data_IF_387105343765
#
_entry.id   IF_387105343765
#
_cell.length_a   1.000
_cell.length_b   1.000
_cell.length_c   1.000
_cell.angle_alpha   90.00
_cell.angle_beta   90.00
_cell.angle_gamma   90.00
#
_symmetry.space_group_name_H-M   'P 1'
#
loop_
_entity.id
_entity.type
_entity.pdbx_description
1 polymer ?
#
# COMPACT_ATOMS: atom_id res chain seq x y z
N UNK A 1 -7.97 3.52 -11.01
CA UNK A 1 -8.15 2.25 -10.00
C UNK A 1 -9.42 1.53 -10.53
N UNK A 2 -9.76 1.77 -11.21
CA UNK A 2 -11.12 0.85 -11.64
C UNK A 2 -10.35 -0.35 -12.49
N UNK A 3 -9.23 -0.23 -12.76
CA UNK A 3 -8.84 -1.47 -13.34
C UNK A 3 -7.93 -2.25 -12.42
N UNK A 4 -8.79 -2.67 -11.46
CA UNK A 4 -8.16 -3.53 -10.42
C UNK A 4 -9.27 -3.90 -9.10
N UNK A 5 -10.29 -4.80 -9.63
CA UNK A 5 -11.56 -4.98 -9.01
C UNK A 5 -11.01 -5.66 -7.69
N UNK A 6 -9.79 -6.40 -7.39
CA UNK A 6 -8.93 -6.96 -6.31
C UNK A 6 -9.30 -6.14 -5.12
N UNK A 7 -8.35 -4.47 -5.62
CA UNK A 7 -8.05 -3.29 -4.73
C UNK A 7 -8.98 -2.79 -4.28
N UNK A 8 -10.53 -2.90 -4.85
CA UNK A 8 -11.41 -2.33 -4.31
C UNK A 8 -12.34 -3.15 -3.43
N UNK A 9 -12.18 -4.61 -3.42
CA UNK A 9 -12.50 -5.53 -2.48
C UNK A 9 -12.24 -5.47 -1.09
N UNK A 10 -10.56 -5.33 -1.44
CA UNK A 10 -9.87 -4.73 0.01
C UNK A 10 -9.65 -3.40 0.26
N UNK A 11 -9.85 -2.30 -0.42
CA UNK A 11 -10.71 -1.24 0.14
C UNK A 11 -11.74 -1.06 1.16
N UNK A 12 -12.89 -2.11 1.08
CA UNK A 12 -14.26 -2.43 1.67
C UNK A 12 -14.05 -2.92 2.55
N UNK A 13 -13.18 -4.20 2.51
CA UNK A 13 -12.85 -4.91 3.94
C UNK A 13 -12.07 -4.30 4.97
N UNK A 14 -10.83 -3.39 4.42
CA UNK A 14 -9.87 -2.55 5.69
C UNK A 14 -10.91 -1.46 5.77
N UNK A 15 -12.17 -0.98 4.98
CA UNK A 15 -13.21 0.20 5.47
C UNK A 15 -13.51 -0.52 6.78
N UNK A 16 -14.36 -2.01 6.49
CA UNK A 16 -15.35 -2.57 7.94
C UNK A 16 -14.41 -2.54 8.90
N UNK A 17 -13.02 -3.21 8.89
CA UNK A 17 -12.25 -3.12 9.74
C UNK A 17 -12.21 -1.88 10.86
N UNK A 18 -11.55 -0.79 9.84
CA UNK A 18 -11.40 0.64 10.45
C UNK A 18 -12.37 1.01 10.89
N UNK A 19 -13.54 1.05 10.31
CA UNK A 19 -15.44 1.24 11.00
C UNK A 19 -15.44 0.85 12.26
N UNK A 20 -15.69 -0.17 12.36
CA UNK A 20 -16.10 -0.87 13.38
C UNK A 20 -14.93 -0.81 14.57
N UNK A 21 -13.87 -0.59 14.23
CA UNK A 21 -12.63 -0.34 15.38
C UNK A 21 -13.08 0.88 16.11
N UNK A 22 -12.85 1.95 15.55
CA UNK A 22 -12.58 3.53 15.43
C UNK A 22 -14.00 3.99 16.03
N UNK A 23 -15.15 3.07 15.94
CA UNK A 23 -16.50 3.90 16.37
C UNK A 23 -16.46 3.12 17.78
N UNK A 24 -15.66 2.41 18.50
CA UNK A 24 -16.11 1.91 19.52
C UNK A 24 -14.33 2.24 20.44
N UNK A 25 -14.72 3.28 21.40
CA UNK A 25 -13.89 3.74 22.25
C UNK A 25 -13.13 2.59 23.10
N UNK A 26 -13.84 1.90 23.60
CA UNK A 26 -12.88 0.85 24.52
C UNK A 26 -12.21 0.05 23.82
N UNK A 27 -12.45 -0.33 22.48
CA UNK A 27 -11.76 -1.34 21.26
C UNK A 27 -10.19 -0.39 21.59
N UNK A 28 -10.28 0.75 20.78
CA UNK A 28 -8.98 1.62 20.35
C UNK A 28 -7.95 1.75 21.42
N UNK A 29 -8.75 1.67 22.68
CA UNK A 29 -8.17 2.22 23.98
C UNK A 29 -7.56 0.87 24.49
N UNK A 30 -8.01 -0.37 23.97
CA UNK A 30 -7.07 -1.42 24.13
C UNK A 30 -6.30 -1.53 23.19
N UNK A 31 -6.13 -1.23 22.04
CA UNK A 31 -5.39 -1.48 20.95
C UNK A 31 -3.97 -0.07 21.66
N UNK A 32 -4.48 0.45 21.90
CA UNK A 32 -3.66 1.83 22.57
C UNK A 32 -2.42 1.52 23.72
N UNK A 33 -2.98 0.38 24.70
CA UNK A 33 -1.96 0.02 25.49
C UNK A 33 -1.59 -0.98 24.84
N UNK A 34 -1.44 -1.67 23.57
CA UNK A 34 -0.10 -2.57 23.19
C UNK A 34 0.87 -1.42 22.61
N UNK A 35 1.89 -2.05 23.45
CA UNK A 35 3.27 -2.03 23.05
C UNK A 35 3.83 -1.67 21.22
N UNK A 36 4.10 -0.16 21.01
CA UNK A 36 4.26 0.25 19.51
C UNK A 36 2.97 0.19 18.84
N UNK A 37 2.07 0.22 19.54
CA UNK A 37 0.66 0.75 19.12
C UNK A 37 0.95 1.54 18.10
N UNK A 38 0.54 2.08 17.28
CA UNK A 38 0.51 3.82 16.48
C UNK A 38 -1.09 3.34 15.88
N UNK A 39 -1.76 4.92 16.02
CA UNK A 39 -2.88 4.31 15.07
C UNK A 39 -2.79 4.49 13.61
N UNK A 40 -3.85 3.52 13.46
CA UNK A 40 -4.00 3.25 11.83
C UNK A 40 -4.43 4.78 10.58
N UNK A 41 -3.77 4.70 9.90
CA UNK A 41 -4.04 5.91 8.86
C UNK A 41 -5.33 5.60 8.06
N UNK A 42 -6.11 6.46 8.41
CA UNK A 42 -7.46 6.25 7.62
C UNK A 42 -7.20 6.34 6.65
N UNK A 43 -8.11 6.02 5.05
CA UNK A 43 -7.69 6.05 3.94
C UNK A 43 -9.00 8.12 3.56
N UNK A 44 -8.20 8.80 2.94
CA UNK A 44 -9.16 9.78 2.99
C UNK A 44 -9.51 9.55 1.57
N UNK A 45 -10.87 10.50 1.07
CA UNK A 45 -11.52 10.65 0.31
C UNK A 45 -10.66 10.85 -1.13
N UNK A 46 -9.69 11.75 -1.03
CA UNK A 46 -9.30 12.40 -2.44
C UNK A 46 -8.09 11.89 -2.74
N UNK A 47 -7.32 11.37 -1.41
CA UNK A 47 -5.72 10.90 -2.02
C UNK A 47 -5.46 9.52 -2.22
N UNK A 48 -5.22 8.61 -3.26
CA UNK A 48 -4.65 7.66 -3.95
C UNK A 48 -3.75 6.72 -3.00
N UNK A 49 -2.96 7.98 -2.23
CA UNK A 49 -2.00 7.47 -2.34
C UNK A 49 -1.82 7.11 -0.31
N UNK A 50 -3.23 7.69 0.40
CA UNK A 50 -3.84 7.31 1.20
C UNK A 50 -4.45 5.95 1.62
N UNK A 51 -5.09 5.40 0.65
CA UNK A 51 -5.33 3.99 0.92
C UNK A 51 -4.56 3.22 0.58
N UNK A 52 -3.44 2.97 0.08
CA UNK A 52 -2.08 2.49 0.13
C UNK A 52 -1.35 2.53 1.22
N UNK A 53 -1.17 3.69 1.95
CA UNK A 53 -1.13 4.11 3.73
C UNK A 53 -1.63 3.22 4.45
N UNK A 54 -2.95 3.08 4.33
CA UNK A 54 -3.75 2.20 4.99
C UNK A 54 -3.72 0.78 5.10
N UNK A 55 -3.75 0.84 3.74
CA UNK A 55 -3.33 -0.63 3.91
C UNK A 55 -1.80 -1.47 4.48
N UNK A 56 -0.72 -0.13 4.43
CA UNK A 56 0.33 -0.28 5.27
C UNK A 56 0.17 -0.55 6.69
N UNK A 57 -0.27 0.37 7.11
CA UNK A 57 -0.59 0.73 8.20
C UNK A 57 -1.62 -0.68 9.24
N UNK A 58 -2.59 -0.75 8.29
CA UNK A 58 -3.35 -1.96 8.99
C UNK A 58 -2.21 -3.52 8.97
N UNK A 59 -1.59 -3.03 7.63
CA UNK A 59 -0.61 -4.76 7.71
C UNK A 59 0.11 -4.86 9.01
N UNK A 60 0.72 -3.41 9.23
CA UNK A 60 1.56 -3.76 10.28
C UNK A 60 1.19 -3.98 12.04
N UNK A 61 0.15 -3.41 11.83
CA UNK A 61 -1.16 -3.88 12.96
C UNK A 61 -1.98 -5.77 13.13
N UNK A 62 -1.28 -5.53 11.86
CA UNK A 62 -2.41 -7.58 11.72
C UNK A 62 -2.71 -8.46 13.08
N UNK A 63 -1.04 -8.55 13.91
CA UNK A 63 -1.30 -9.40 15.53
C UNK A 63 -1.68 -8.79 16.07
N UNK A 64 -1.72 -7.83 16.12
CA UNK A 64 -2.71 -6.53 17.27
C UNK A 64 -3.83 -6.57 17.25
N UNK A 65 -4.64 -7.03 16.19
CA UNK A 65 -5.87 -6.54 15.68
C UNK A 65 -6.58 -8.15 15.58
N UNK A 66 -5.38 -9.08 15.29
CA UNK A 66 -6.21 -10.71 15.47
C UNK A 66 -5.83 -11.11 17.06
N UNK A 67 -5.01 -10.66 18.19
CA UNK A 67 -5.30 -10.68 19.45
C UNK A 67 -6.78 -9.87 20.00
N UNK A 68 -6.65 -8.67 19.55
CA UNK A 68 -7.94 -7.91 19.96
C UNK A 68 -9.03 -9.09 19.93
N UNK A 69 -9.15 -9.11 18.33
CA UNK A 69 -10.77 -9.86 18.07
C UNK A 69 -10.36 -11.70 19.16
N UNK A 70 -9.14 -12.25 19.45
CA UNK A 70 -9.25 -13.55 20.44
C UNK A 70 -9.22 -12.98 21.71
N UNK A 71 -8.94 -11.87 22.25
CA UNK A 71 -9.04 -11.33 23.79
C UNK A 71 -10.45 -12.12 24.40
N UNK A 72 -10.10 -12.18 25.69
CA UNK A 72 -11.39 -12.63 26.48
C UNK A 72 -12.34 -11.01 26.39
N UNK A 73 -11.59 -9.80 26.75
CA UNK A 73 -11.88 -8.46 26.30
C UNK A 73 -13.04 -8.30 25.09
N UNK A 74 -12.22 -8.88 23.99
CA UNK A 74 -13.87 -8.75 23.11
C UNK A 74 -14.66 -9.72 22.94
N UNK A 75 -14.43 -10.99 23.57
CA UNK A 75 -15.24 -12.40 23.56
C UNK A 75 -16.21 -12.31 24.64
N UNK A 76 -16.14 -11.75 25.91
CA UNK A 76 -17.17 -11.47 26.77
C UNK A 76 -17.55 -10.27 26.64
N UNK A 77 -17.34 -9.63 25.23
CA UNK A 77 -18.37 -7.63 25.78
C UNK A 77 -19.14 -8.12 24.47
N UNK A 78 -20.56 -7.57 24.73
CA UNK A 78 -21.80 -7.08 24.09
C UNK A 78 -21.76 -7.17 22.60
N UNK A 79 -20.44 -6.38 22.20
CA UNK A 79 -20.00 -5.79 20.88
C UNK A 79 -19.58 -7.30 20.27
N UNK A 80 -19.43 -8.23 20.23
CA UNK A 80 -18.70 -9.72 19.72
C UNK A 80 -20.31 -9.93 18.95
N UNK A 81 -21.19 -9.37 19.81
CA UNK A 81 -22.77 -10.08 19.16
C UNK A 81 -23.36 -9.32 18.28
N UNK A 82 -22.57 -8.09 17.70
CA UNK A 82 -23.20 -7.17 16.22
C UNK A 82 -22.63 -7.95 15.13
N UNK A 83 -23.54 -7.83 14.50
CA UNK A 83 -23.31 -8.21 13.17
C UNK A 83 -21.72 -7.70 12.52
N UNK A 84 -21.87 -6.37 12.72
CA UNK A 84 -20.38 -5.94 12.21
C UNK A 84 -19.14 -6.39 12.62
N UNK A 85 -19.34 -6.44 13.98
CA UNK A 85 -18.46 -7.02 14.79
C UNK A 85 -17.74 -9.28 14.22
N UNK A 86 -19.06 -9.39 13.42
CA UNK A 86 -18.69 -10.90 13.10
C UNK A 86 -17.77 -10.27 11.71
N UNK A 87 -18.51 -9.73 10.93
CA UNK A 87 -17.76 -9.36 9.85
C UNK A 87 -16.54 -8.88 10.15
N UNK A 88 -15.97 -7.92 10.83
CA UNK A 88 -14.43 -7.47 11.02
C UNK A 88 -14.22 -8.94 11.48
N UNK A 89 -14.51 -9.47 12.58
CA UNK A 89 -13.89 -10.49 13.05
C UNK A 89 -13.32 -11.62 11.68
N UNK A 90 -14.28 -12.04 10.91
CA UNK A 90 -14.19 -13.29 9.88
C UNK A 90 -13.40 -12.33 8.67
N UNK A 91 -13.15 -11.33 8.83
CA UNK A 91 -12.39 -10.41 7.64
C UNK A 91 -10.69 -10.58 8.83
N UNK A 92 -10.40 -10.24 9.86
CA UNK A 92 -8.89 -10.31 10.28
C UNK A 92 -8.61 -11.34 10.36
N UNK A 93 -9.29 -12.60 11.04
CA UNK A 93 -8.93 -13.83 11.02
C UNK A 93 -8.95 -14.55 9.51
N UNK A 94 -8.82 -14.25 8.41
CA UNK A 94 -8.91 -14.86 7.12
C UNK A 94 -7.40 -14.27 6.42
N UNK A 95 -7.15 -15.50 6.62
CA UNK A 95 -5.20 -15.30 6.30
C UNK A 95 -5.29 -14.99 5.14
N UNK A 96 -6.05 -15.56 3.59
CA UNK A 96 -6.35 -14.92 2.42
C UNK A 96 -6.04 -13.19 2.43
N UNK A 97 -6.65 -12.42 3.16
CA UNK A 97 -7.25 -11.20 3.45
C UNK A 97 -5.74 -10.61 3.28
N UNK A 98 -4.91 -10.76 4.71
CA UNK A 98 -4.07 -10.65 4.77
C UNK A 98 -2.84 -10.66 3.79
N UNK A 99 -2.91 -12.12 3.13
CA UNK A 99 -1.57 -12.60 2.06
C UNK A 99 -2.02 -11.23 0.92
N UNK A 100 -3.61 -10.69 0.55
CA UNK A 100 -3.59 -10.08 -0.39
C UNK A 100 -2.67 -8.59 -0.37
N UNK A 101 -3.34 -8.22 1.34
CA UNK A 101 -2.45 -6.58 1.91
C UNK A 101 -1.13 -6.66 1.60
N UNK A 102 -0.62 -7.80 1.62
CA UNK A 102 0.79 -8.14 1.54
C UNK A 102 1.45 -8.00 0.52
N UNK A 103 0.95 -8.22 -0.75
CA UNK A 103 1.29 -8.34 -1.87
C UNK A 103 1.21 -6.97 -2.69
N UNK A 104 0.00 -6.38 -1.90
CA UNK A 104 -0.36 -5.03 -2.83
C UNK A 104 0.70 -3.66 -1.53
N UNK A 105 1.10 -3.67 -0.71
CA UNK A 105 1.76 -3.08 0.20
C UNK A 105 2.81 -3.24 -0.46
N UNK A 106 3.49 -4.72 -0.69
CA UNK A 106 4.92 -4.43 -1.61
C UNK A 106 4.89 -3.75 -2.89
N UNK A 107 4.08 -4.26 -3.57
CA UNK A 107 3.69 -3.64 -4.97
C UNK A 107 3.48 -2.02 -5.01
N UNK A 108 2.95 -1.46 -3.93
CA UNK A 108 2.93 0.14 -3.62
C UNK A 108 3.91 0.92 -3.29
N UNK A 109 4.61 -0.04 -2.37
CA UNK A 109 5.86 0.76 -1.74
C UNK A 109 6.44 1.24 -2.55
N UNK A 110 7.60 1.03 -3.75
CA UNK A 110 8.27 1.37 -4.30
C UNK A 110 7.35 2.82 -5.13
N UNK A 111 6.39 3.05 -5.72
CA UNK A 111 5.74 3.66 -5.84
C UNK A 111 5.44 5.00 -4.94
N UNK A 112 5.08 4.69 -3.57
CA UNK A 112 5.08 5.26 -2.40
C UNK A 112 6.25 6.23 -2.23
N UNK A 113 7.52 5.46 -2.42
CA UNK A 113 8.35 6.14 -2.23
C UNK A 113 9.32 7.13 -3.58
N UNK A 114 8.68 6.39 -4.74
CA UNK A 114 8.61 7.69 -5.48
C UNK A 114 7.60 9.06 -5.54
N UNK A 115 6.72 8.64 -4.93
CA UNK A 115 5.86 9.79 -4.85
C UNK A 115 5.79 11.06 -3.91
N UNK A 116 6.59 10.80 -3.24
CA UNK A 116 7.27 11.58 -1.87
C UNK A 116 8.82 11.98 -2.07
N UNK A 117 9.91 11.32 -3.35
CA UNK A 117 10.45 12.07 -3.87
C UNK A 117 9.86 12.94 -4.46
N UNK A 118 9.20 12.83 -5.48
CA UNK A 118 8.83 13.91 -6.36
C UNK A 118 7.97 14.71 -5.75
N UNK A 119 6.89 14.40 -4.47
CA UNK A 119 6.25 15.52 -3.88
C UNK A 119 7.75 16.83 -2.96
N UNK A 120 8.51 16.12 -3.00
CA UNK A 120 9.89 16.87 -2.00
C UNK A 120 10.32 18.20 -2.75
N UNK A 121 10.15 19.36 -2.73
CA UNK A 121 10.76 20.52 -3.25
C UNK A 121 12.30 20.44 -2.83
N UNK A 122 12.84 19.52 -2.58
CA UNK A 122 14.30 19.60 -2.59
C UNK A 122 15.05 19.44 -3.58
N UNK A 123 14.52 18.64 -5.00
CA UNK A 123 15.18 18.24 -6.18
C UNK A 123 14.39 18.64 -7.13
N UNK A 124 14.97 18.73 -8.39
CA UNK A 124 14.44 18.43 -10.13
C UNK A 124 13.75 17.09 -9.83
N UNK A 125 12.49 16.82 -9.35
CA UNK A 125 12.39 15.92 -9.36
C UNK A 125 11.72 15.14 -10.68
N UNK A 126 11.34 15.25 -12.16
CA UNK A 126 11.39 15.01 -13.25
C UNK A 126 12.10 13.94 -13.67
N UNK A 127 13.58 14.08 -13.42
CA UNK A 127 14.63 12.89 -13.74
C UNK A 127 14.75 11.83 -13.20
N UNK A 128 14.26 12.02 -11.75
CA UNK A 128 14.12 10.62 -10.54
C UNK A 128 12.82 10.39 -11.41
N UNK A 129 11.66 10.35 -11.93
CA UNK A 129 10.46 9.92 -12.08
C UNK A 129 10.66 8.72 -13.04
N UNK A 130 11.55 9.05 -14.09
CA UNK A 130 11.73 8.24 -15.33
C UNK A 130 12.51 7.05 -14.39
N UNK A 131 13.84 7.14 -13.98
CA UNK A 131 14.31 5.64 -13.52
C UNK A 131 13.72 5.25 -12.16
N UNK A 132 13.21 5.75 -11.46
CA UNK A 132 11.83 5.16 -10.05
C UNK A 132 10.93 4.73 -10.52
N UNK A 133 10.31 5.00 -11.76
CA UNK A 133 9.16 3.62 -12.23
C UNK A 133 9.76 2.48 -12.60
N UNK A 134 10.64 2.97 -13.74
CA UNK A 134 11.33 1.80 -13.85
C UNK A 134 11.72 0.79 -12.55
N UNK A 135 12.74 1.17 -11.71
CA UNK A 135 13.25 0.51 -10.37
C UNK A 135 11.58 0.03 -10.09
N UNK A 136 10.38 0.48 -9.16
CA UNK A 136 9.29 -0.07 -9.72
C UNK A 136 8.49 -1.09 -9.98
N UNK A 137 8.60 -0.92 -11.46
CA UNK A 137 8.69 -1.84 -12.75
C UNK A 137 9.29 -3.03 -12.29
N UNK A 138 10.36 -3.11 -12.19
CA UNK A 138 11.22 -3.90 -12.12
C UNK A 138 11.41 -4.84 -10.72
N UNK A 139 10.98 -3.85 -9.67
CA UNK A 139 10.89 -4.16 -7.69
C UNK A 139 9.73 -5.10 -7.66
N UNK A 140 8.94 -5.07 -8.89
CA UNK A 140 7.45 -5.58 -9.03
C UNK A 140 7.80 -7.05 -9.63
N UNK A 141 8.38 -7.31 -10.30
CA UNK A 141 8.81 -8.39 -10.89
C UNK A 141 9.45 -9.21 -10.31
N UNK A 142 10.22 -8.78 -9.31
CA UNK A 142 11.40 -9.50 -8.30
C UNK A 142 10.11 -10.13 -7.34
N UNK A 143 9.22 -9.07 -6.40
CA UNK A 143 8.28 -9.88 -5.87
C UNK A 143 7.24 -11.14 -5.71
N UNK A 144 7.29 -11.55 -7.48
CA UNK A 144 6.76 -12.39 -8.12
C UNK A 144 7.44 -13.54 -8.67
N UNK A 145 9.16 -12.93 -7.85
CA UNK A 145 9.90 -14.25 -8.67
C UNK A 145 10.17 -14.00 -9.91
N UNK A 146 9.65 -13.16 -11.22
CA UNK A 146 10.01 -13.13 -12.19
C UNK A 146 8.86 -14.30 -13.26
N UNK A 147 7.52 -14.43 -12.51
CA UNK A 147 6.75 -15.46 -12.96
C UNK A 147 4.98 -14.26 -13.91
N UNK A 148 5.91 -14.32 -14.81
CA UNK A 148 4.77 -13.10 -15.19
C UNK A 148 3.44 -13.72 -15.31
N UNK A 149 2.86 -14.70 -15.45
CA UNK A 149 1.43 -14.73 -15.16
C UNK A 149 0.53 -13.95 -13.78
N UNK A 150 1.98 -13.69 -12.51
CA UNK A 150 1.46 -13.26 -11.87
C UNK A 150 1.35 -11.50 -11.36
N UNK A 151 2.93 -10.97 -11.84
CA UNK A 151 3.42 -9.62 -12.42
C UNK A 151 2.53 -8.83 -13.32
N UNK A 152 2.13 -9.46 -14.59
CA UNK A 152 1.37 -8.65 -15.45
C UNK A 152 0.35 -7.44 -15.24
N UNK A 153 -0.50 -8.20 -15.10
CA UNK A 153 -1.87 -7.56 -14.18
C UNK A 153 -1.26 -5.88 -13.59
N UNK A 154 -0.38 -6.44 -12.99
CA UNK A 154 0.21 -4.52 -12.27
C UNK A 154 1.12 -4.06 -12.95
N UNK A 155 2.10 -4.97 -13.64
CA UNK A 155 3.09 -4.31 -14.42
C UNK A 155 2.88 -3.51 -15.45
N UNK A 156 1.40 -4.21 -16.19
CA UNK A 156 0.74 -3.45 -17.67
C UNK A 156 0.12 -2.47 -17.67
N UNK A 157 -0.30 -2.03 -16.18
CA UNK A 157 -1.23 -1.18 -15.79
C UNK A 157 -0.22 0.25 -15.63
N UNK A 158 1.14 0.07 -14.82
CA UNK A 158 2.37 0.97 -14.57
C UNK A 158 2.69 1.63 -16.10
N UNK A 159 3.01 0.48 -16.79
CA UNK A 159 3.61 0.77 -18.44
C UNK A 159 2.68 1.43 -18.98
N UNK A 160 1.21 0.99 -18.80
CA UNK A 160 0.75 1.92 -20.18
C UNK A 160 0.38 3.52 -19.22
N UNK A 161 0.22 3.86 -17.88
CA UNK A 161 0.20 5.22 -17.24
C UNK A 161 1.80 5.73 -17.72
N UNK A 162 2.78 4.73 -17.99
CA UNK A 162 4.07 5.63 -18.15
C UNK A 162 4.34 6.10 -19.48
N UNK A 163 3.58 4.68 -20.47
CA UNK A 163 4.08 5.23 -21.91
C UNK A 163 3.04 6.60 -22.02
N UNK A 164 1.54 6.92 -21.41
CA UNK A 164 1.03 7.64 -21.91
C UNK A 164 1.13 9.33 -21.64
N UNK A 165 1.64 9.04 -20.27
CA UNK A 165 2.33 10.04 -19.20
C UNK A 165 3.25 10.53 -19.01
N UNK A 166 4.46 9.74 -19.00
CA UNK A 166 5.90 10.24 -18.87
C UNK A 166 7.12 9.72 -19.67
N UNK A 167 6.38 9.18 -20.80
CA UNK A 167 7.28 8.40 -21.66
C UNK A 167 6.98 9.88 -22.53
N UNK A 168 7.83 11.01 -22.71
CA UNK A 168 7.74 12.25 -23.43
C UNK A 168 9.67 12.68 -23.65
N UNK A 169 9.99 13.27 -24.16
CA UNK A 169 11.23 13.56 -24.87
C UNK A 169 12.10 14.57 -23.52
N UNK A 170 11.27 14.96 -22.68
CA UNK A 170 11.03 16.05 -21.53
C UNK A 170 11.96 15.28 -20.60
N UNK A 171 11.03 14.34 -20.59
CA UNK A 171 11.63 13.44 -19.49
C UNK A 171 12.55 12.30 -19.54
N UNK A 172 12.77 11.87 -21.03
CA UNK A 172 14.31 11.30 -20.87
C UNK A 172 15.22 12.42 -20.67
N UNK A 173 15.51 13.50 -21.61
CA UNK A 173 16.03 14.37 -21.66
C UNK A 173 16.57 15.16 -20.06
N UNK A 174 15.98 15.40 -19.21
CA UNK A 174 15.99 15.70 -18.22
C UNK A 174 16.72 14.28 -17.07
N UNK A 175 16.26 13.24 -17.36
CA UNK A 175 17.01 12.02 -16.68
C UNK A 175 18.90 12.11 -17.10
N UNK A 176 18.67 12.50 -18.51
CA UNK A 176 20.11 12.02 -19.45
C UNK A 176 20.86 13.39 -18.71
N UNK A 177 20.34 14.38 -18.80
CA UNK A 177 21.10 15.74 -18.07
C UNK A 177 21.63 15.99 -16.80
N UNK A 178 20.66 15.27 -15.93
CA UNK A 178 21.19 15.16 -14.56
C UNK A 178 21.97 14.37 -13.65
N UNK A 179 23.27 15.24 -13.81
CA UNK A 179 24.59 15.00 -13.15
C UNK A 179 24.80 13.90 -11.99
N UNK A 180 23.81 14.06 -11.22
CA UNK A 180 23.39 12.78 -10.40
C UNK A 180 23.30 11.32 -10.79
N UNK A 181 22.58 11.10 -12.67
CA UNK A 181 22.90 10.10 -12.98
C UNK A 181 23.68 9.48 -13.85
N UNK A 182 24.29 10.76 -14.53
CA UNK A 182 25.49 10.57 -15.76
C UNK A 182 26.75 9.39 -15.04
N UNK A 183 27.24 10.06 -13.67
CA UNK A 183 28.21 9.02 -13.27
C UNK A 183 28.14 7.89 -12.26
N UNK A 184 27.09 7.07 -12.33
CA UNK A 184 26.49 5.50 -11.54
C UNK A 184 26.68 4.92 -12.84
N UNK A 185 27.72 4.16 -12.58
CA UNK A 185 27.68 2.71 -13.70
C UNK A 185 26.63 1.87 -13.64
N UNK A 186 25.88 1.61 -12.49
CA UNK A 186 24.18 1.12 -12.27
C UNK A 186 23.37 1.53 -13.38
N UNK A 187 23.89 2.37 -14.08
CA UNK A 187 22.63 3.46 -14.82
C UNK A 187 22.69 3.26 -16.32
N UNK A 188 23.64 2.19 -16.70
CA UNK A 188 23.49 1.84 -17.99
C UNK A 188 23.00 0.46 -18.65
N UNK A 189 22.20 0.12 -17.68
CA UNK A 189 21.67 -0.92 -18.19
C UNK A 189 20.42 -0.86 -18.41
N UNK A 190 19.86 -0.62 -19.61
CA UNK A 190 18.41 -0.69 -20.65
C UNK A 190 17.99 -2.20 -20.78
#
# INVERSE_FOLDING_TARGET
MEEMPHVDRLKECASKIMVFVYNHVALVAWLRNRPGWTDIVCAGATRFATTFLSFGSIHVHKHDLQALMTSKFFVDNRLARELKAKEAVSIILYNSFWDDINVIVKISSPLIRLLWIVDSDQRPAIGYVFKGMYRAWFGIKKIFRMKKHLYKPYTSIIKNRCDKHLRKDLHAATHWLNPAFQYAEENFCW
#
